data_IF_861533267683
#
_entry.id   IF_861533267683
#
_cell.length_a   1.000
_cell.length_b   1.000
_cell.length_c   1.000
_cell.angle_alpha   90.00
_cell.angle_beta   90.00
_cell.angle_gamma   90.00
#
_symmetry.space_group_name_H-M   'P 1'
#
loop_
_entity.id
_entity.type
_entity.pdbx_description
1 polymer ?
#
# COMPACT_ATOMS: atom_id res chain seq x y z
N UNK A 1 -6.25 -6.12 -8.92
CA UNK A 1 -5.52 -7.32 -9.80
C UNK A 1 -6.30 -8.75 -9.14
N UNK A 2 -6.04 -9.77 -9.42
CA UNK A 2 -6.73 -11.22 -9.01
C UNK A 2 -6.55 -11.21 -7.68
N UNK A 3 -7.13 -12.13 -6.77
CA UNK A 3 -6.75 -13.46 -6.00
C UNK A 3 -5.68 -13.73 -6.17
N UNK A 4 -5.65 -14.51 -7.20
CA UNK A 4 -4.63 -15.47 -7.74
C UNK A 4 -3.56 -15.06 -8.57
N UNK A 5 -3.54 -13.22 -8.89
CA UNK A 5 -2.26 -12.45 -8.85
C UNK A 5 -1.55 -12.43 -7.80
N UNK A 6 -2.47 -12.05 -6.92
CA UNK A 6 -1.80 -10.84 -5.53
C UNK A 6 -1.38 -11.97 -4.54
N UNK A 7 -1.95 -13.13 -4.54
CA UNK A 7 -1.24 -14.67 -3.80
C UNK A 7 -0.31 -14.41 -3.77
N UNK A 8 -0.12 -14.72 -5.72
CA UNK A 8 1.60 -15.78 -6.19
C UNK A 8 2.69 -14.52 -6.06
N UNK A 9 2.05 -13.00 -6.18
CA UNK A 9 3.24 -11.87 -5.80
C UNK A 9 3.92 -11.72 -4.09
N UNK A 10 2.64 -11.90 -3.64
CA UNK A 10 3.51 -12.16 -2.02
C UNK A 10 3.71 -13.35 -1.82
N UNK A 11 3.72 -14.48 -2.20
CA UNK A 11 4.46 -15.64 -2.26
C UNK A 11 6.04 -15.67 -2.92
N UNK A 12 6.27 -15.18 -4.25
CA UNK A 12 7.16 -14.26 -4.67
C UNK A 12 8.30 -13.87 -3.87
N UNK A 13 7.67 -12.60 -3.19
CA UNK A 13 8.32 -11.97 -2.23
C UNK A 13 8.74 -11.81 -0.86
N UNK A 14 7.87 -13.01 -0.60
CA UNK A 14 8.49 -13.95 0.47
C UNK A 14 9.20 -14.86 0.35
N UNK A 15 9.52 -15.13 -0.77
CA UNK A 15 10.41 -16.33 -1.32
C UNK A 15 10.23 -17.25 -1.07
N UNK A 16 8.57 -17.82 -1.49
CA UNK A 16 8.04 -18.95 -1.02
C UNK A 16 7.00 -19.20 -2.48
N UNK A 17 6.39 -19.97 -2.64
CA UNK A 17 4.96 -20.66 -3.82
C UNK A 17 3.96 -20.97 -3.45
N UNK A 18 2.59 -20.63 -3.76
CA UNK A 18 1.62 -20.95 -3.47
C UNK A 18 1.33 -22.06 -3.30
N UNK A 19 2.09 -22.90 -3.82
CA UNK A 19 1.60 -25.10 -3.62
C UNK A 19 2.41 -25.02 -2.34
N UNK A 20 3.25 -24.33 -1.84
CA UNK A 20 3.77 -24.80 -0.65
C UNK A 20 3.08 -24.17 0.69
N UNK A 21 2.55 -22.89 0.11
CA UNK A 21 1.63 -22.14 1.11
C UNK A 21 0.17 -23.09 1.29
N UNK A 22 -0.35 -23.69 0.46
CA UNK A 22 -1.70 -24.48 0.41
C UNK A 22 -1.21 -25.63 1.20
N UNK A 23 0.04 -26.03 0.99
CA UNK A 23 0.28 -27.51 1.37
C UNK A 23 0.24 -27.62 2.83
N UNK A 24 0.97 -26.23 3.61
CA UNK A 24 0.71 -25.59 4.76
C UNK A 24 -0.35 -25.97 5.94
N UNK A 25 -0.97 -25.01 4.67
CA UNK A 25 -2.76 -25.01 5.60
C UNK A 25 -3.56 -25.86 5.38
N UNK A 26 -3.53 -26.30 4.07
CA UNK A 26 -4.54 -27.50 3.96
C UNK A 26 -3.71 -29.01 3.78
N UNK A 27 -3.25 -29.35 4.03
CA UNK A 27 -2.35 -30.16 3.84
C UNK A 27 -2.13 -31.05 2.40
N UNK A 28 -2.41 -30.63 1.38
CA UNK A 28 -2.66 -31.06 0.08
C UNK A 28 -2.68 -29.78 -0.61
N UNK A 29 -1.53 -30.29 -2.34
CA UNK A 29 -1.00 -28.85 -2.65
C UNK A 29 -2.14 -28.66 -4.13
N UNK A 30 -3.22 -29.85 -4.25
CA UNK A 30 -4.12 -29.78 -5.34
C UNK A 30 -5.11 -28.52 -5.42
N UNK A 31 -5.21 -28.03 -4.45
CA UNK A 31 -5.94 -26.69 -4.50
C UNK A 31 -5.55 -25.31 -4.97
N UNK A 32 -3.90 -25.57 -5.20
CA UNK A 32 -3.26 -24.10 -5.54
C UNK A 32 -3.46 -24.17 -7.24
N UNK A 33 -3.76 -24.97 -7.74
CA UNK A 33 -4.38 -25.23 -9.32
C UNK A 33 -5.31 -24.45 -9.63
N UNK A 34 -6.51 -24.81 -8.64
CA UNK A 34 -8.09 -24.51 -8.70
C UNK A 34 -7.90 -22.96 -8.44
N UNK A 35 -7.00 -22.21 -7.93
CA UNK A 35 -7.14 -20.95 -7.42
C UNK A 35 -6.03 -20.12 -8.56
N UNK A 36 -4.99 -20.93 -9.27
CA UNK A 36 -4.21 -20.21 -10.37
C UNK A 36 -5.10 -20.32 -11.30
N UNK A 37 -6.15 -21.79 -11.83
CA UNK A 37 -7.08 -21.61 -13.35
C UNK A 37 -8.31 -21.00 -12.80
N UNK A 38 -9.00 -21.56 -11.83
CA UNK A 38 -10.33 -21.47 -11.80
C UNK A 38 -10.85 -20.12 -10.89
N UNK A 39 -9.73 -19.67 -10.61
CA UNK A 39 -10.16 -18.19 -9.36
C UNK A 39 -10.71 -18.94 -7.67
N UNK A 40 -10.58 -19.80 -7.63
CA UNK A 40 -11.52 -20.57 -6.11
C UNK A 40 -10.83 -19.79 -4.98
N UNK A 41 -11.60 -19.24 -4.19
CA UNK A 41 -10.97 -18.81 -3.13
C UNK A 41 -11.03 -20.14 -1.88
N UNK A 42 -9.77 -19.90 -1.23
CA UNK A 42 -9.73 -20.28 0.16
C UNK A 42 -10.96 -19.68 1.07
N UNK A 43 -11.14 -20.96 2.48
CA UNK A 43 -12.19 -20.20 2.97
C UNK A 43 -11.35 -19.21 3.82
N UNK A 44 -12.55 -18.35 4.54
CA UNK A 44 -12.03 -16.97 5.61
C UNK A 44 -10.77 -17.80 6.79
N UNK A 45 -11.06 -18.99 7.47
CA UNK A 45 -10.30 -19.42 8.45
C UNK A 45 -8.60 -20.01 7.51
N UNK A 46 -8.69 -20.54 6.41
CA UNK A 46 -7.56 -20.94 5.55
C UNK A 46 -6.73 -19.76 5.03
N UNK A 47 -7.42 -18.19 4.36
CA UNK A 47 -6.95 -17.41 3.97
C UNK A 47 -5.83 -16.66 5.17
N UNK A 48 -6.86 -16.41 6.48
CA UNK A 48 -6.11 -16.13 7.80
C UNK A 48 -5.01 -16.80 8.38
N UNK A 49 -4.63 -18.10 8.36
CA UNK A 49 -3.70 -19.30 7.79
C UNK A 49 -2.56 -18.75 6.81
N UNK A 50 -2.72 -18.80 5.48
CA UNK A 50 -2.11 -17.90 4.97
C UNK A 50 -1.44 -16.92 4.88
N UNK A 51 -1.97 -15.91 5.56
CA UNK A 51 -1.93 -14.50 5.85
C UNK A 51 -1.05 -14.23 7.22
N UNK A 52 -1.18 -15.06 8.30
CA UNK A 52 -0.15 -15.59 9.05
C UNK A 52 1.28 -16.07 8.63
N UNK A 53 1.46 -17.40 7.85
CA UNK A 53 2.54 -17.50 6.99
C UNK A 53 3.30 -16.63 6.40
N UNK A 54 2.92 -15.57 5.53
CA UNK A 54 3.11 -14.98 4.40
C UNK A 54 3.41 -13.91 5.19
N UNK A 55 3.37 -13.32 6.42
CA UNK A 55 3.53 -12.33 7.23
C UNK A 55 2.86 -11.33 6.76
N UNK A 56 1.04 -10.96 6.26
CA UNK A 56 0.87 -10.09 5.58
C UNK A 56 -0.80 -10.01 6.02
N UNK A 57 -1.14 -9.26 5.52
CA UNK A 57 -3.01 -9.11 5.79
C UNK A 57 -3.76 -9.53 4.82
N UNK A 58 -4.90 -10.17 5.33
CA UNK A 58 -5.79 -10.88 4.38
C UNK A 58 -6.36 -9.84 3.31
N UNK A 59 -5.86 -8.71 3.65
CA UNK A 59 -6.27 -7.61 2.70
C UNK A 59 -5.94 -7.37 1.16
N UNK A 60 -4.51 -7.62 1.56
CA UNK A 60 -3.45 -7.79 0.76
C UNK A 60 -3.88 -8.52 -0.67
N UNK A 61 -4.25 -9.56 -0.44
CA UNK A 61 -4.52 -10.93 -1.33
C UNK A 61 -5.66 -10.09 -1.98
N UNK A 62 -6.85 -8.80 -1.73
CA UNK A 62 -7.62 -8.57 -2.93
C UNK A 62 -6.98 -7.21 -3.18
N UNK A 63 -5.85 -6.53 -2.70
CA UNK A 63 -5.17 -5.31 -2.99
C UNK A 63 -5.83 -4.98 -4.28
N UNK A 64 -6.37 -3.90 -5.02
CA UNK A 64 -6.39 -3.63 -6.24
C UNK A 64 -5.31 -2.45 -6.73
N UNK A 65 -5.00 -2.62 -7.90
CA UNK A 65 -3.64 -1.67 -8.82
C UNK A 65 -3.35 -0.52 -8.29
N UNK A 66 -4.44 0.38 -7.32
CA UNK A 66 -4.47 1.36 -6.63
C UNK A 66 -3.92 1.28 -5.49
N UNK A 67 -4.24 0.34 -4.38
CA UNK A 67 -3.94 -0.01 -3.40
C UNK A 67 -2.13 -0.54 -3.69
N UNK A 68 -2.10 -0.88 -4.58
CA UNK A 68 -0.41 -1.56 -4.55
C UNK A 68 0.81 -0.51 -4.65
N UNK A 69 0.30 0.61 -5.14
CA UNK A 69 0.97 1.78 -5.54
C UNK A 69 1.79 2.10 -3.87
N UNK A 70 3.19 1.45 -4.04
CA UNK A 70 3.68 2.25 -3.07
C UNK A 70 4.22 4.02 -4.33
N UNK A 71 3.30 4.59 -3.45
CA UNK A 71 3.50 6.37 -4.06
C UNK A 71 4.77 6.26 -4.51
N UNK A 72 5.37 6.18 -6.13
CA UNK A 72 6.56 6.88 -6.04
C UNK A 72 6.81 8.14 -6.34
N UNK A 73 7.80 8.73 -5.25
CA UNK A 73 8.08 9.90 -5.21
C UNK A 73 8.23 10.64 -6.60
N UNK A 74 7.16 11.57 -7.28
CA UNK A 74 7.51 12.32 -8.75
C UNK A 74 9.02 13.08 -8.65
N UNK A 75 9.45 13.40 -7.50
CA UNK A 75 10.69 14.10 -7.76
C UNK A 75 11.46 14.07 -5.87
N UNK A 76 12.59 14.69 -6.10
CA UNK A 76 12.99 14.62 -4.89
C UNK A 76 12.76 15.05 -3.64
N UNK A 77 11.86 16.17 -3.71
CA UNK A 77 11.16 16.85 -2.59
C UNK A 77 9.93 15.96 -1.88
N UNK A 78 9.28 15.03 -3.03
CA UNK A 78 8.71 13.98 -2.57
C UNK A 78 8.94 13.20 -1.92
N UNK A 79 10.28 12.58 -2.25
CA UNK A 79 11.29 11.54 -1.38
C UNK A 79 11.57 12.11 -0.52
N UNK A 80 12.10 13.03 -0.29
CA UNK A 80 12.46 13.62 1.15
C UNK A 80 11.34 13.72 2.12
N UNK A 81 10.01 14.64 1.36
CA UNK A 81 8.99 14.38 2.58
C UNK A 81 8.75 12.60 3.37
N UNK A 82 9.01 12.27 2.44
CA UNK A 82 8.12 10.70 2.69
C UNK A 82 8.94 9.65 3.73
N UNK A 83 10.48 10.13 3.10
CA UNK A 83 11.59 9.45 4.29
C UNK A 83 11.69 10.23 5.35
N UNK A 84 11.43 11.82 5.63
CA UNK A 84 11.17 12.61 6.69
C UNK A 84 10.02 12.17 7.56
N UNK A 85 8.90 12.18 7.10
CA UNK A 85 7.70 11.47 8.05
C UNK A 85 7.76 10.26 8.47
N UNK A 86 8.03 9.25 7.52
CA UNK A 86 8.37 7.95 7.91
C UNK A 86 9.30 7.87 9.08
N UNK A 87 10.54 8.54 9.20
CA UNK A 87 11.22 8.67 10.56
C UNK A 87 10.63 9.59 11.90
N UNK A 88 9.69 10.59 11.72
CA UNK A 88 9.12 10.45 12.97
C UNK A 88 8.54 10.26 14.04
N UNK A 89 8.72 10.72 15.05
CA UNK A 89 7.97 10.01 16.21
C UNK A 89 6.41 10.63 15.96
N UNK A 90 5.46 9.73 16.66
CA UNK A 90 3.79 9.75 16.36
C UNK A 90 3.83 11.30 16.87
N UNK A 91 4.05 11.82 18.39
CA UNK A 91 3.84 13.13 18.23
C UNK A 91 4.32 14.57 17.30
N UNK A 92 5.81 13.91 16.68
CA UNK A 92 6.35 15.01 15.95
C UNK A 92 5.37 14.79 14.15
N UNK A 93 4.87 13.35 13.83
CA UNK A 93 4.02 13.61 13.13
C UNK A 93 2.55 14.17 12.71
N UNK A 94 2.07 14.73 14.04
CA UNK A 94 0.63 15.17 14.42
C UNK A 94 1.27 16.74 13.99
N UNK A 95 2.56 17.45 14.57
CA UNK A 95 2.72 18.74 14.59
C UNK A 95 3.31 18.82 12.88
N UNK A 96 4.01 18.07 12.16
CA UNK A 96 4.08 18.23 10.81
C UNK A 96 2.92 18.28 9.86
N UNK A 97 1.23 17.46 10.54
CA UNK A 97 0.86 17.29 9.66
C UNK A 97 -0.42 18.81 10.24
N UNK A 98 -0.26 19.32 11.00
CA UNK A 98 -0.80 20.17 11.55
C UNK A 98 0.00 21.69 10.77
N UNK A 99 1.42 22.07 10.54
CA UNK A 99 1.56 22.76 9.51
C UNK A 99 1.38 22.33 8.07
N UNK A 100 1.28 21.08 7.81
CA UNK A 100 0.83 20.95 6.30
C UNK A 100 -0.67 21.03 5.94
N UNK A 101 -1.85 21.16 6.66
CA UNK A 101 -3.46 21.77 6.81
C UNK A 101 -2.96 23.55 7.17
N UNK A 102 -2.08 23.95 7.74
CA UNK A 102 -1.74 25.42 7.59
C UNK A 102 -1.63 25.71 5.88
N UNK A 103 -0.70 24.78 5.15
CA UNK A 103 -0.46 25.38 3.84
C UNK A 103 -1.70 24.76 2.97
N UNK A 104 -2.31 24.24 3.69
CA UNK A 104 -3.88 23.52 2.53
C UNK A 104 -4.59 24.58 3.04
N UNK A 105 -5.03 25.04 4.19
CA UNK A 105 -6.10 26.54 4.07
C UNK A 105 -5.09 28.04 3.72
N UNK A 106 -4.39 28.24 3.96
CA UNK A 106 -3.54 29.17 2.87
C UNK A 106 -4.57 29.12 1.41
N UNK A 107 -5.51 30.22 1.82
CA UNK A 107 -6.02 30.91 -0.05
C UNK A 107 -5.14 32.02 -0.48
N UNK A 108 -4.11 31.14 -1.65
CA UNK A 108 -2.78 31.49 -2.17
C UNK A 108 -3.45 32.90 -1.86
N UNK A 109 -2.75 34.21 -1.23
CA UNK A 109 -2.68 35.48 -1.32
C UNK A 109 -2.66 36.05 -2.95
N UNK A 110 -3.44 36.21 -3.77
CA UNK A 110 -3.75 36.66 -4.75
C UNK A 110 -2.36 38.54 -5.29
N UNK A 111 -1.89 37.93 -5.76
CA UNK A 111 -0.56 38.92 -6.00
C UNK A 111 -0.79 40.13 -5.64
N UNK A 112 0.29 41.18 -4.73
CA UNK A 112 -0.16 42.31 -4.68
C UNK A 112 -0.19 42.89 -5.89
N UNK A 113 -1.11 43.36 -6.05
CA UNK A 113 -2.23 44.57 -7.38
C UNK A 113 -1.23 45.29 -7.06
N UNK A 114 -0.04 45.66 -7.47
CA UNK A 114 1.05 46.72 -7.97
C UNK A 114 -0.10 47.46 -7.97
N UNK A 115 0.71 48.72 -7.66
CA UNK A 115 0.16 50.38 -7.28
C UNK A 115 0.47 50.71 -8.64
N UNK A 116 -0.23 51.05 -9.82
CA UNK A 116 0.18 51.72 -11.08
C UNK A 116 -0.53 53.40 -10.33
N UNK A 117 1.03 53.66 -9.70
CA UNK A 117 0.56 55.40 -9.97
C UNK A 117 1.33 55.42 -11.43
N UNK A 118 0.47 56.12 -11.92
CA UNK A 118 1.10 56.65 -13.37
C UNK A 118 0.68 58.15 -13.56
N UNK A 119 1.33 58.85 -13.17
CA UNK A 119 1.57 60.47 -13.54
C UNK A 119 0.31 61.22 -14.46
#
# INVERSE_FOLDING_TARGET
MTFAENINRICAEKGTNLTAIVKAVKGSSSFATAINTKGSLPKESEMLEMAKLLECSVMDFFADEEDLQETKPANEDEEDILRIYRGLSRRAKHEFMSMAYEFENREELEGDKGTTAAV
#
